data_IF_321267532097
#
_entry.id   IF_321267532097
#
_cell.length_a   1.000
_cell.length_b   1.000
_cell.length_c   1.000
_cell.angle_alpha   90.00
_cell.angle_beta   90.00
_cell.angle_gamma   90.00
#
_symmetry.space_group_name_H-M   'P 1'
#
loop_
_entity.id
_entity.type
_entity.pdbx_description
1 polymer ?
#
# COMPACT_ATOMS: atom_id res chain seq x y z
N UNK A 1 11.69 28.71 15.75
CA UNK A 1 12.47 27.85 16.22
C UNK A 1 13.23 26.57 15.44
N UNK A 2 14.72 26.55 16.01
CA UNK A 2 15.48 25.57 15.25
C UNK A 2 15.25 24.23 14.93
N UNK A 3 15.44 23.95 13.51
CA UNK A 3 14.96 22.72 13.12
C UNK A 3 15.71 21.71 13.88
N UNK A 4 15.47 21.07 14.62
CA UNK A 4 16.27 19.72 15.08
C UNK A 4 16.25 18.36 13.82
N UNK A 5 17.15 18.56 13.06
CA UNK A 5 17.22 18.44 12.02
C UNK A 5 17.93 16.49 13.07
N UNK A 6 17.81 15.81 12.47
CA UNK A 6 18.17 14.09 13.08
C UNK A 6 19.66 14.23 12.94
N UNK A 7 20.11 13.27 14.10
CA UNK A 7 21.68 13.24 14.10
C UNK A 7 22.36 12.32 12.95
N UNK A 8 21.26 11.50 12.15
CA UNK A 8 21.09 10.76 10.48
C UNK A 8 20.50 11.06 9.62
N UNK A 9 21.32 11.24 8.34
CA UNK A 9 20.21 11.62 7.51
C UNK A 9 20.36 10.51 6.70
N UNK A 10 18.95 10.38 6.02
CA UNK A 10 18.29 9.49 5.60
C UNK A 10 18.92 8.63 4.32
N UNK A 11 19.46 9.73 3.82
CA UNK A 11 20.67 8.79 2.96
C UNK A 11 21.37 7.51 3.22
N UNK A 12 22.13 8.25 4.40
CA UNK A 12 23.32 7.21 5.09
C UNK A 12 22.70 5.66 5.26
N UNK A 13 21.51 5.99 5.88
CA UNK A 13 20.26 5.11 6.67
C UNK A 13 20.20 4.09 5.14
N UNK A 14 19.63 4.66 3.91
CA UNK A 14 19.66 3.91 2.85
C UNK A 14 20.79 3.40 2.17
N UNK A 15 22.05 3.83 2.38
CA UNK A 15 23.23 2.99 1.86
C UNK A 15 23.28 2.01 2.55
N UNK A 16 23.37 1.81 3.91
CA UNK A 16 23.27 0.59 4.38
C UNK A 16 22.21 -0.24 4.51
N UNK A 17 20.77 0.01 4.66
CA UNK A 17 20.10 -0.84 4.06
C UNK A 17 19.61 -1.31 2.89
N UNK A 18 20.28 -0.62 1.90
CA UNK A 18 19.68 -0.68 0.41
C UNK A 18 19.44 -2.33 0.02
N UNK A 19 21.19 -3.37 0.57
CA UNK A 19 20.94 -4.45 0.29
C UNK A 19 21.15 -5.79 1.13
N UNK A 20 20.65 -5.08 2.28
CA UNK A 20 20.13 -6.42 3.05
C UNK A 20 19.06 -5.43 3.93
N UNK A 21 17.60 -5.95 4.33
CA UNK A 21 17.23 -5.75 5.13
C UNK A 21 15.80 -6.49 5.48
N UNK A 22 15.50 -6.59 6.83
CA UNK A 22 14.05 -7.48 6.70
C UNK A 22 12.75 -7.34 6.00
N UNK A 23 12.77 -6.12 5.72
CA UNK A 23 11.53 -5.94 4.37
C UNK A 23 11.93 -6.74 3.12
N UNK A 24 12.97 -6.13 2.98
CA UNK A 24 13.38 -6.98 1.42
C UNK A 24 12.89 -8.02 0.86
N UNK A 25 12.54 -8.29 -0.22
CA UNK A 25 12.33 -9.61 -0.93
C UNK A 25 12.68 -9.91 -2.22
N UNK A 26 13.84 -10.70 -1.93
CA UNK A 26 14.55 -10.55 -3.12
C UNK A 26 14.23 -11.56 -4.30
N UNK A 27 13.60 -11.13 -5.04
CA UNK A 27 13.31 -11.97 -6.28
C UNK A 27 14.20 -12.20 -7.38
N UNK A 28 15.08 -13.41 -8.01
CA UNK A 28 15.84 -13.54 -8.56
C UNK A 28 15.41 -12.28 -10.06
N UNK A 29 16.78 -12.26 -10.42
CA UNK A 29 16.60 -11.20 -11.73
C UNK A 29 16.04 -11.93 -12.83
N UNK A 30 15.74 -13.39 -13.12
CA UNK A 30 14.94 -13.89 -14.12
C UNK A 30 13.25 -14.02 -14.09
N UNK A 31 13.09 -13.92 -12.66
CA UNK A 31 11.56 -13.91 -12.41
C UNK A 31 10.93 -12.66 -12.12
N UNK A 32 11.72 -11.52 -11.63
CA UNK A 32 10.43 -10.30 -11.99
C UNK A 32 11.31 -9.35 -12.72
N UNK A 33 11.95 -9.31 -13.95
CA UNK A 33 12.31 -8.28 -14.59
C UNK A 33 13.48 -7.76 -13.94
N UNK A 34 14.08 -8.07 -12.98
CA UNK A 34 15.25 -7.43 -11.80
C UNK A 34 14.59 -6.49 -10.93
N UNK A 35 13.45 -6.60 -10.45
CA UNK A 35 12.48 -5.62 -9.43
C UNK A 35 12.10 -6.57 -8.43
N UNK A 36 12.73 -5.38 -7.01
CA UNK A 36 13.04 -6.00 -5.84
C UNK A 36 11.92 -5.59 -5.33
N UNK A 37 11.07 -6.13 -4.58
CA UNK A 37 9.57 -6.07 -3.41
C UNK A 37 10.15 -5.70 -2.22
N UNK A 38 9.31 -4.85 -1.19
CA UNK A 38 9.47 -4.39 0.16
C UNK A 38 8.08 -4.75 0.70
N UNK A 39 8.34 -5.25 2.05
CA UNK A 39 7.17 -5.18 3.07
C UNK A 39 7.00 -4.73 4.22
N UNK A 40 7.40 -2.98 3.59
CA UNK A 40 7.49 -2.17 4.71
C UNK A 40 5.98 -1.39 4.66
N UNK A 41 5.29 -1.50 5.72
CA UNK A 41 3.82 -0.49 6.37
C UNK A 41 4.10 0.55 5.82
N UNK A 42 4.82 1.79 5.61
CA UNK A 42 4.98 2.53 5.02
C UNK A 42 5.38 2.84 3.17
N UNK A 43 5.08 1.40 2.75
CA UNK A 43 5.60 1.63 1.73
C UNK A 43 4.40 1.47 0.44
N UNK A 44 3.96 2.11 -0.32
CA UNK A 44 2.67 2.10 -1.38
C UNK A 44 2.48 1.26 -2.29
N UNK A 45 4.19 1.15 -2.78
CA UNK A 45 4.14 0.35 -4.47
C UNK A 45 4.33 -0.73 -3.87
N UNK A 46 4.73 -1.40 -2.59
CA UNK A 46 5.80 -2.94 -2.27
C UNK A 46 7.14 -2.53 -3.26
N UNK A 47 7.28 -1.48 -3.96
CA UNK A 47 8.95 -1.94 -4.75
C UNK A 47 10.08 -1.53 -3.73
N UNK A 48 10.92 -1.96 -3.59
CA UNK A 48 12.24 -1.66 -3.25
C UNK A 48 12.91 -0.07 -3.65
N UNK A 49 12.65 0.44 -2.98
CA UNK A 49 13.01 2.07 -4.13
C UNK A 49 13.58 3.27 -2.77
N UNK A 50 14.68 3.90 -3.01
CA UNK A 50 14.82 5.14 -1.88
C UNK A 50 13.52 5.79 -1.95
N UNK A 51 12.69 6.19 -2.73
CA UNK A 51 11.65 6.80 -2.90
C UNK A 51 10.43 6.32 -1.84
N UNK A 52 10.42 4.82 -1.81
CA UNK A 52 8.99 4.56 -1.35
C UNK A 52 9.85 3.95 0.35
N UNK A 53 10.42 3.80 -0.01
CA UNK A 53 11.53 3.38 1.80
C UNK A 53 11.03 4.09 2.78
N UNK A 54 9.45 3.83 3.58
CA UNK A 54 9.36 4.75 4.54
C UNK A 54 10.00 4.72 5.94
N UNK A 55 10.40 3.73 6.24
CA UNK A 55 11.55 3.45 7.15
C UNK A 55 12.44 4.23 7.42
N UNK A 56 13.13 4.18 5.84
CA UNK A 56 14.30 5.55 5.77
C UNK A 56 13.90 7.06 5.80
N UNK A 57 12.88 7.47 5.48
CA UNK A 57 12.21 8.82 4.90
C UNK A 57 11.62 9.23 6.03
N UNK A 58 12.39 10.31 6.62
CA UNK A 58 11.29 11.29 7.46
C UNK A 58 10.14 11.75 7.56
N UNK A 59 9.24 11.75 5.92
CA UNK A 59 7.88 11.84 5.82
C UNK A 59 7.77 10.20 5.19
N UNK A 60 6.92 9.63 5.35
CA UNK A 60 5.94 9.06 4.71
C UNK A 60 4.83 8.43 4.80
N UNK A 61 4.34 7.75 4.13
CA UNK A 61 2.75 7.61 3.52
C UNK A 61 2.74 6.40 3.47
N UNK A 62 1.70 5.02 4.25
CA UNK A 62 1.14 4.32 4.08
C UNK A 62 -0.33 3.71 4.11
N UNK A 63 -1.00 2.90 3.23
CA UNK A 63 -1.85 3.08 3.23
C UNK A 63 -2.63 1.80 3.61
N UNK A 64 -3.10 0.95 4.39
CA UNK A 64 -3.40 -0.08 5.34
C UNK A 64 -5.00 -0.54 4.98
N UNK A 65 -5.41 -1.59 4.75
CA UNK A 65 -6.55 -1.73 4.98
C UNK A 65 -7.30 -1.92 6.32
N UNK A 66 -8.65 -1.43 6.86
CA UNK A 66 -8.96 -1.73 7.53
C UNK A 66 -9.79 -3.07 8.49
N UNK A 67 -9.79 -3.47 9.62
CA UNK A 67 -10.35 -4.72 10.04
C UNK A 67 -11.78 -4.40 9.55
N UNK A 68 -12.69 -3.51 9.86
CA UNK A 68 -13.92 -3.06 9.71
C UNK A 68 -14.08 -3.03 8.78
N UNK A 69 -13.57 -3.10 7.37
CA UNK A 69 -14.13 -2.33 6.26
C UNK A 69 -13.14 -0.85 5.36
N UNK A 70 -12.95 -0.31 4.84
CA UNK A 70 -12.48 1.18 4.42
C UNK A 70 -10.48 0.72 4.74
N UNK A 71 -10.02 1.95 4.69
CA UNK A 71 -8.87 2.27 4.67
C UNK A 71 -7.96 3.43 5.83
N UNK A 72 -6.70 3.01 6.18
CA UNK A 72 -6.46 3.38 7.58
C UNK A 72 -5.18 4.07 6.27
N UNK A 73 -5.07 5.25 6.37
CA UNK A 73 -4.05 6.50 6.03
C UNK A 73 -2.87 6.65 7.54
N UNK A 74 -1.70 5.99 7.33
CA UNK A 74 -0.49 5.86 8.21
C UNK A 74 0.42 7.03 7.70
N UNK A 75 0.31 7.85 8.68
CA UNK A 75 1.77 9.40 8.01
C UNK A 75 3.06 9.41 8.89
N UNK A 76 4.01 9.71 8.74
CA UNK A 76 5.28 10.06 9.82
C UNK A 76 4.94 11.15 10.44
N UNK A 77 5.01 11.31 11.39
CA UNK A 77 5.75 12.86 12.28
C UNK A 77 7.14 13.00 12.22
N UNK A 78 7.41 14.29 11.53
CA UNK A 78 8.30 14.96 11.91
C UNK A 78 9.08 15.62 12.69
N UNK A 79 8.49 15.54 13.91
CA UNK A 79 8.95 16.43 15.40
C UNK A 79 8.89 14.96 15.94
N UNK A 80 8.59 13.32 15.89
CA UNK A 80 8.76 12.93 16.73
C UNK A 80 9.49 11.54 16.18
N UNK A 81 11.25 11.58 15.48
CA UNK A 81 11.46 11.24 14.62
C UNK A 81 12.55 10.10 15.48
N UNK A 82 12.75 10.50 16.81
CA UNK A 82 13.19 9.43 17.76
C UNK A 82 12.30 9.02 18.92
N UNK A 83 11.12 9.11 18.27
CA UNK A 83 10.02 8.40 19.63
C UNK A 83 9.15 7.79 18.49
N UNK A 84 9.73 6.25 18.61
CA UNK A 84 9.28 5.28 17.32
C UNK A 84 7.86 5.19 17.93
N UNK A 85 7.36 4.77 18.84
CA UNK A 85 6.35 4.88 19.78
C UNK A 85 4.98 6.11 18.76
N UNK A 86 5.29 7.00 19.45
CA UNK A 86 4.85 8.27 19.15
C UNK A 86 4.68 8.96 17.41
N UNK A 87 5.95 8.37 16.89
CA UNK A 87 6.51 8.80 15.48
C UNK A 87 5.64 8.76 14.21
N UNK A 88 4.02 7.75 14.22
CA UNK A 88 3.20 7.51 13.26
C UNK A 88 1.74 7.75 13.62
N UNK A 89 1.50 8.78 12.44
CA UNK A 89 -0.17 9.32 12.85
C UNK A 89 -1.16 8.02 12.32
N UNK A 90 -2.67 8.10 12.56
CA UNK A 90 -3.29 7.36 12.03
C UNK A 90 -4.31 7.77 11.67
N UNK A 91 -4.79 7.84 10.69
CA UNK A 91 -6.30 8.32 10.74
C UNK A 91 -7.47 7.01 9.45
N UNK A 92 -8.10 6.72 10.13
CA UNK A 92 -9.21 5.65 9.65
C UNK A 92 -10.30 6.71 8.84
N UNK A 93 -10.15 6.21 7.65
CA UNK A 93 -11.80 6.17 6.86
C UNK A 93 -12.40 5.06 6.97
N UNK A 94 -13.61 4.70 7.54
CA UNK A 94 -14.39 3.94 7.76
C UNK A 94 -14.90 3.64 6.79
N UNK A 95 -15.33 2.12 6.18
CA UNK A 95 -15.96 1.32 5.00
C UNK A 95 -17.37 2.32 4.14
N UNK A 96 -17.91 2.47 5.03
CA UNK A 96 -19.54 3.02 4.94
C UNK A 96 -18.81 4.56 4.32
N UNK A 97 -17.72 5.09 4.00
CA UNK A 97 -17.73 6.43 3.36
C UNK A 97 -17.77 6.74 1.73
N UNK A 98 -18.45 7.08 1.10
CA UNK A 98 -18.04 6.51 -0.51
C UNK A 98 -17.07 6.04 -1.22
N UNK A 99 -16.49 5.95 -2.02
CA UNK A 99 -15.12 5.59 -2.84
C UNK A 99 -14.53 7.07 -3.06
N UNK A 100 -15.41 7.59 -3.67
CA UNK A 100 -14.98 9.47 -4.29
C UNK A 100 -14.38 10.17 -2.80
N UNK A 101 -15.14 9.92 -1.78
CA UNK A 101 -15.38 10.42 -0.53
C UNK A 101 -13.57 9.77 0.14
N UNK A 102 -13.47 8.73 0.01
CA UNK A 102 -12.41 8.03 0.76
C UNK A 102 -11.03 8.65 -0.17
N UNK A 103 -11.10 8.45 -1.70
CA UNK A 103 -9.65 9.07 -2.12
C UNK A 103 -9.72 10.53 -1.94
N UNK A 104 -10.65 11.19 -2.32
CA UNK A 104 -10.73 12.57 -1.74
C UNK A 104 -9.92 13.29 -0.68
N UNK A 105 -10.04 12.18 0.57
CA UNK A 105 -9.71 12.63 2.22
C UNK A 105 -8.13 11.64 1.61
N UNK A 106 -7.99 10.71 1.12
CA UNK A 106 -6.84 10.31 1.39
C UNK A 106 -5.54 11.52 0.29
N UNK A 107 -5.72 11.93 -0.69
CA UNK A 107 -5.40 12.95 -1.66
C UNK A 107 -5.07 14.09 -1.51
N UNK A 108 -6.56 14.73 -0.33
CA UNK A 108 -6.22 15.57 0.73
C UNK A 108 -4.95 15.63 1.43
N UNK A 109 -5.16 14.48 1.96
CA UNK A 109 -3.86 14.40 3.81
C UNK A 109 -2.70 14.44 3.08
N UNK A 110 -2.34 13.83 1.52
CA UNK A 110 -0.98 13.67 1.12
C UNK A 110 -0.33 14.98 0.82
N UNK A 111 -1.14 15.69 -0.36
CA UNK A 111 -1.09 16.95 -0.94
C UNK A 111 -1.76 18.11 -0.51
N UNK A 112 -2.77 18.78 -0.06
CA UNK A 112 -3.30 19.78 0.83
C UNK A 112 -2.26 20.50 1.31
N UNK A 113 -1.78 19.63 2.50
CA UNK A 113 -1.05 19.90 3.58
C UNK A 113 0.37 20.33 2.74
N UNK A 114 0.98 19.82 1.69
CA UNK A 114 2.09 20.33 0.95
C UNK A 114 3.10 18.92 1.73
N UNK A 115 2.52 18.34 2.43
CA UNK A 115 3.62 16.87 2.98
C UNK A 115 4.40 16.14 1.89
N UNK A 116 3.63 15.22 1.46
CA UNK A 116 4.46 14.37 0.08
C UNK A 116 3.61 14.44 -1.43
N UNK A 117 3.53 15.51 -2.05
CA UNK A 117 2.12 15.56 -3.32
C UNK A 117 3.00 14.71 -4.19
N UNK A 118 4.24 13.87 -4.19
CA UNK A 118 4.54 13.33 -4.91
C UNK A 118 4.15 11.72 -4.94
N UNK A 119 3.64 11.47 -3.50
CA UNK A 119 2.72 9.74 -3.48
C UNK A 119 1.41 10.25 -3.64
N UNK A 120 0.85 11.65 -3.89
CA UNK A 120 -0.56 11.45 -3.82
C UNK A 120 -0.92 10.61 -4.79
N UNK A 121 -0.60 10.00 -5.96
CA UNK A 121 -1.10 8.88 -7.38
C UNK A 121 -0.81 7.64 -6.63
N UNK A 122 0.05 7.34 -6.21
CA UNK A 122 0.70 5.74 -5.47
C UNK A 122 -0.52 5.76 -4.29
N UNK A 123 -1.06 6.82 -3.41
CA UNK A 123 -1.69 6.63 -2.32
C UNK A 123 -2.94 6.40 -2.53
N UNK A 124 -3.58 7.28 -3.57
CA UNK A 124 -4.64 7.00 -3.75
C UNK A 124 -5.36 5.58 -5.02
N UNK A 125 -3.93 5.23 -5.55
CA UNK A 125 -3.58 3.65 -6.43
C UNK A 125 -3.91 2.78 -5.41
N UNK A 126 -3.38 2.65 -4.03
CA UNK A 126 -3.23 1.61 -3.01
C UNK A 126 -4.48 1.92 -2.50
N UNK A 127 -5.02 3.24 -2.13
CA UNK A 127 -6.54 2.93 -1.45
C UNK A 127 -7.38 2.37 -2.27
N UNK A 128 -7.68 2.47 -3.80
CA UNK A 128 -8.63 1.83 -4.87
C UNK A 128 -8.45 0.60 -4.94
N UNK A 129 -7.03 -0.39 -4.73
CA UNK A 129 -6.97 -1.41 -4.98
C UNK A 129 -7.16 -2.05 -3.47
N UNK A 130 -7.12 -1.29 -2.06
CA UNK A 130 -7.66 -1.89 -0.78
C UNK A 130 -9.39 -2.04 -1.07
N UNK A 131 -9.71 -0.92 -1.43
CA UNK A 131 -11.08 -0.92 -1.46
C UNK A 131 -11.96 -1.63 -2.92
N UNK A 132 -11.27 -1.80 -3.25
CA UNK A 132 -11.78 -3.25 -4.73
C UNK A 132 -11.66 -4.52 -3.88
N UNK A 133 -10.37 -4.77 -3.14
CA UNK A 133 -10.21 -6.17 -2.28
C UNK A 133 -11.21 -6.78 -1.18
N UNK A 134 -11.65 -5.42 -0.71
CA UNK A 134 -12.61 -5.54 0.34
C UNK A 134 -14.74 -5.74 -0.16
N UNK A 135 -14.41 -5.54 -1.95
CA UNK A 135 -15.69 -5.52 -2.07
C UNK A 135 -16.17 -7.47 -2.53
N UNK A 136 -17.36 -7.68 -2.39
CA UNK A 136 -17.16 -8.96 -2.48
C UNK A 136 -17.13 -9.47 -3.66
N UNK A 137 -16.70 -11.20 -3.54
CA UNK A 137 -15.62 -11.11 -5.09
C UNK A 137 -17.23 -11.93 -5.98
N UNK A 138 -17.79 -11.36 -7.00
CA UNK A 138 -18.57 -12.33 -7.82
C UNK A 138 -18.43 -13.41 -8.25
N UNK A 139 -19.61 -14.29 -8.15
CA UNK A 139 -19.01 -15.58 -8.32
C UNK A 139 -18.95 -15.48 -9.76
N UNK A 140 -17.75 -16.57 -9.55
CA UNK A 140 -17.55 -17.20 -11.43
C UNK A 140 -18.74 -17.55 -12.04
N UNK A 141 -18.52 -17.15 -13.25
CA UNK A 141 -20.43 -17.40 -13.86
C UNK A 141 -19.88 -19.22 -13.70
N UNK A 142 -20.97 -19.91 -14.01
CA UNK A 142 -20.81 -21.46 -13.79
C UNK A 142 -20.16 -21.55 -15.28
N UNK A 143 -18.92 -22.49 -15.61
CA UNK A 143 -18.63 -22.68 -16.67
C UNK A 143 -19.14 -23.95 -17.10
N UNK A 144 -19.71 -23.51 -18.53
CA UNK A 144 -20.88 -23.67 -19.85
C UNK A 144 -20.24 -25.03 -19.98
N UNK A 145 -21.06 -26.10 -19.89
CA UNK A 145 -20.74 -27.66 -20.35
C UNK A 145 -20.32 -27.35 -21.74
N UNK A 146 -19.04 -27.63 -22.35
CA UNK A 146 -19.29 -27.92 -23.64
C UNK A 146 -18.52 -29.42 -23.94
N UNK A 147 -18.95 -29.37 -25.36
CA UNK A 147 -18.69 -30.81 -25.95
C UNK A 147 -19.58 -32.58 -25.49
N UNK A 148 -18.29 -33.75 -25.57
CA UNK A 148 -19.46 -34.42 -24.51
C UNK A 148 -19.94 -34.35 -23.19
N UNK A 149 -19.38 -33.63 -22.39
CA UNK A 149 -19.99 -33.42 -20.82
C UNK A 149 -21.60 -32.59 -20.79
N UNK A 150 -21.99 -31.70 -21.86
CA UNK A 150 -23.31 -30.92 -22.71
C UNK A 150 -24.29 -31.98 -22.85
N UNK A 151 -23.45 -33.18 -23.65
CA UNK A 151 -24.51 -33.99 -24.27
C UNK A 151 -25.12 -35.26 -22.92
N UNK A 152 -23.42 -35.40 -22.09
CA UNK A 152 -24.13 -36.40 -21.36
C UNK A 152 -25.28 -35.51 -20.41
N UNK A 153 -24.96 -34.32 -19.81
CA UNK A 153 -25.94 -34.49 -19.03
C UNK A 153 -27.06 -33.56 -19.19
N UNK A 154 -27.25 -33.79 -20.95
CA UNK A 154 -28.77 -33.42 -21.46
C UNK A 154 -29.51 -34.92 -21.45
N UNK A 155 -28.86 -35.98 -21.46
CA UNK A 155 -29.35 -37.22 -21.41
C UNK A 155 -29.62 -37.97 -20.39
N UNK A 156 -29.02 -37.50 -18.78
CA UNK A 156 -29.49 -37.42 -18.01
C UNK A 156 -30.46 -36.75 -17.24
N UNK A 157 -31.35 -36.48 -17.91
CA UNK A 157 -32.34 -35.18 -17.80
C UNK A 157 -33.89 -35.82 -18.21
N UNK A 158 -33.37 -37.05 -19.15
CA UNK A 158 -34.60 -37.68 -19.40
C UNK A 158 -35.10 -39.53 -19.39
#
# INVERSE_FOLDING_TARGET
MAAALPNISPDLIWEVVRTNNSYLHKTGAARNGGVQFSRDPLNLKNVHSRKYAGFVNDKAVGVLPNEKGGVVLVTKKPAAVTQPSKSVAKTTIGGGKSTRKTYKAVASQVAKTGYRPDLRAAAVERASAIRHSQLPVKADPEPKLRGKKAKAAAAGES
#
